data_IF_194875062403
#
_entry.id   IF_194875062403
#
_cell.length_a   1.000
_cell.length_b   1.000
_cell.length_c   1.000
_cell.angle_alpha   90.00
_cell.angle_beta   90.00
_cell.angle_gamma   90.00
#
_symmetry.space_group_name_H-M   'P 1'
#
loop_
_entity.id
_entity.type
_entity.pdbx_description
1 polymer ?
#
# COMPACT_ATOMS: atom_id res chain seq x y z
N UNK A 1 -7.30 78.19 17.37
CA UNK A 1 -6.02 77.40 16.89
C UNK A 1 -5.56 76.31 17.34
N UNK A 2 -6.45 75.11 17.25
CA UNK A 2 -6.58 74.04 17.75
C UNK A 2 -5.20 73.07 17.52
N UNK A 3 -3.95 72.43 18.42
CA UNK A 3 -3.15 71.67 18.05
C UNK A 3 -3.89 70.34 17.83
N UNK A 4 -3.04 69.96 17.14
CA UNK A 4 -3.94 68.31 17.19
C UNK A 4 -3.43 67.24 17.89
N UNK A 5 -4.22 66.34 18.29
CA UNK A 5 -4.11 65.39 18.89
C UNK A 5 -3.32 64.21 18.28
N UNK A 6 -2.17 63.50 18.92
CA UNK A 6 -1.63 62.24 18.37
C UNK A 6 -2.34 60.80 18.67
N UNK A 7 -2.87 60.09 17.08
CA UNK A 7 -3.23 59.17 17.10
C UNK A 7 -2.99 58.00 18.03
N UNK A 8 -3.76 57.41 18.85
CA UNK A 8 -3.85 55.92 19.23
C UNK A 8 -3.19 55.12 18.79
N UNK A 9 -2.33 54.15 19.02
CA UNK A 9 -1.95 52.94 18.64
C UNK A 9 -2.53 51.93 19.11
N UNK A 10 -3.26 51.18 18.41
CA UNK A 10 -4.06 49.92 18.72
C UNK A 10 -3.37 49.16 19.97
N UNK A 11 -4.25 48.48 20.73
CA UNK A 11 -3.53 47.52 22.28
C UNK A 11 -3.34 46.42 21.18
N UNK A 12 -2.25 45.97 21.18
CA UNK A 12 -1.98 44.74 20.85
C UNK A 12 -2.40 43.71 22.15
N UNK A 13 -3.17 43.19 21.93
CA UNK A 13 -4.16 41.75 22.35
C UNK A 13 -2.61 40.84 22.92
N UNK A 14 -2.21 40.57 24.01
CA UNK A 14 -1.56 39.47 24.30
C UNK A 14 -1.98 38.21 23.83
N UNK A 15 -1.52 37.77 22.94
CA UNK A 15 -1.87 36.17 22.55
C UNK A 15 -1.59 35.51 23.85
N UNK A 16 -2.57 34.64 24.67
CA UNK A 16 -2.00 33.64 25.60
C UNK A 16 -1.62 32.83 24.72
N UNK A 17 -0.25 32.49 25.36
CA UNK A 17 1.07 31.80 24.32
C UNK A 17 0.23 30.10 25.30
N UNK A 18 -0.29 29.56 24.62
CA UNK A 18 -0.12 27.92 25.24
C UNK A 18 0.84 27.13 25.88
N UNK A 19 1.15 26.53 26.29
CA UNK A 19 2.19 26.54 27.25
C UNK A 19 2.85 24.99 26.30
N UNK A 20 4.40 25.46 26.57
CA UNK A 20 5.33 24.61 25.97
C UNK A 20 4.59 22.94 25.82
N UNK A 21 4.09 22.36 24.31
CA UNK A 21 4.06 20.88 24.46
C UNK A 21 4.55 19.64 24.90
N UNK A 22 4.65 20.02 26.23
CA UNK A 22 5.35 18.73 26.90
C UNK A 22 5.75 17.51 25.44
N UNK A 23 6.88 16.89 25.90
CA UNK A 23 7.64 16.22 25.03
C UNK A 23 7.16 14.60 24.28
N UNK A 24 5.82 14.55 24.63
CA UNK A 24 5.02 13.21 24.32
C UNK A 24 3.41 13.69 23.55
N UNK A 25 3.39 15.41 23.57
CA UNK A 25 2.55 15.44 23.17
C UNK A 25 2.02 15.57 21.42
N UNK A 26 0.63 15.20 21.49
CA UNK A 26 0.26 14.86 19.93
C UNK A 26 0.59 16.38 19.19
N UNK A 27 0.60 16.16 17.95
CA UNK A 27 1.03 17.36 16.95
C UNK A 27 -0.53 17.88 17.08
N UNK A 28 -0.63 18.69 17.04
CA UNK A 28 -1.57 19.93 16.87
C UNK A 28 -1.81 20.01 15.57
N UNK A 29 -3.19 20.28 15.43
CA UNK A 29 -3.76 20.10 14.12
C UNK A 29 -3.32 21.05 13.28
N UNK A 30 -2.56 22.49 13.49
CA UNK A 30 -1.76 23.37 12.72
C UNK A 30 -0.74 22.97 12.27
N UNK A 31 0.18 22.12 12.61
CA UNK A 31 1.54 21.63 12.77
C UNK A 31 1.31 20.02 12.23
N UNK A 32 0.59 19.74 11.05
CA UNK A 32 0.30 18.65 10.61
C UNK A 32 0.28 19.20 8.63
N UNK A 33 1.06 18.61 8.21
CA UNK A 33 1.11 18.75 6.64
C UNK A 33 -0.35 17.49 5.95
N UNK A 34 -1.60 18.49 6.22
CA UNK A 34 -2.85 17.96 5.85
C UNK A 34 -2.53 16.72 4.76
N UNK A 35 -2.02 17.09 3.36
CA UNK A 35 -1.85 17.38 2.35
C UNK A 35 -1.26 15.52 2.08
N UNK A 36 -0.28 15.30 3.51
CA UNK A 36 0.37 14.09 3.47
C UNK A 36 -0.98 12.53 3.97
N UNK A 37 -1.51 13.05 5.03
CA UNK A 37 -2.38 12.36 5.53
C UNK A 37 -3.61 12.35 4.03
N UNK A 38 -4.20 13.31 3.38
CA UNK A 38 -4.86 13.04 2.28
C UNK A 38 -4.13 12.08 1.79
N UNK A 39 -3.10 11.82 1.54
CA UNK A 39 -2.62 11.33 0.31
C UNK A 39 -2.36 9.66 1.10
N UNK A 40 -2.04 9.88 2.40
CA UNK A 40 -2.16 8.12 2.73
C UNK A 40 -3.26 8.01 3.08
N UNK A 41 -4.28 8.25 3.05
CA UNK A 41 -6.03 7.51 2.85
C UNK A 41 -6.35 7.21 1.67
N UNK A 42 -5.93 8.22 0.78
CA UNK A 42 -5.94 7.92 -0.86
C UNK A 42 -5.51 6.58 -1.28
N UNK A 43 -4.49 6.41 -1.08
CA UNK A 43 -3.87 5.26 -1.27
C UNK A 43 -4.30 4.09 -0.49
N UNK A 44 -4.14 4.11 0.85
CA UNK A 44 -4.87 3.17 1.95
C UNK A 44 -6.48 2.38 0.95
N UNK A 45 -7.23 3.54 1.01
CA UNK A 45 -9.04 3.10 0.27
C UNK A 45 -8.27 2.28 -1.16
N UNK A 46 -7.59 3.03 -1.95
CA UNK A 46 -7.37 2.48 -3.46
C UNK A 46 -6.00 1.31 -3.22
N UNK A 47 -5.64 0.54 -1.87
CA UNK A 47 -4.98 -0.70 -1.94
C UNK A 47 -6.32 -1.59 -1.87
N UNK A 48 -7.40 -1.34 -1.04
CA UNK A 48 -8.49 -2.16 -0.98
C UNK A 48 -9.10 -2.65 -2.52
N UNK A 49 -9.13 -1.71 -3.36
CA UNK A 49 -9.75 -1.84 -4.73
C UNK A 49 -9.07 -3.35 -5.39
N UNK A 50 -7.46 -3.20 -4.98
CA UNK A 50 -7.25 -4.85 -5.90
C UNK A 50 -6.77 -5.71 -4.77
N UNK A 51 -6.66 -5.91 -3.61
CA UNK A 51 -6.90 -6.36 -2.14
C UNK A 51 -8.37 -7.48 -2.56
N UNK A 52 -9.47 -6.77 -2.68
CA UNK A 52 -10.61 -7.48 -2.65
C UNK A 52 -10.94 -8.69 -3.94
N UNK A 53 -9.81 -8.56 -5.05
CA UNK A 53 -10.09 -9.85 -5.75
C UNK A 53 -8.93 -10.87 -4.82
N UNK A 54 -8.14 -10.42 -4.45
CA UNK A 54 -7.48 -11.72 -3.62
C UNK A 54 -7.89 -12.03 -2.39
N UNK A 55 -8.76 -11.38 -1.70
CA UNK A 55 -9.73 -11.14 -0.87
C UNK A 55 -11.33 -12.45 -0.92
N UNK A 56 -11.99 -12.33 -2.59
CA UNK A 56 -13.05 -12.75 -2.86
C UNK A 56 -13.07 -13.44 -3.55
N UNK A 57 -11.69 -13.91 -4.71
CA UNK A 57 -11.49 -14.45 -5.46
C UNK A 57 -10.13 -15.41 -5.19
N UNK A 58 -10.39 -16.79 -6.33
CA UNK A 58 -8.79 -17.95 -6.26
C UNK A 58 -7.52 -16.78 -6.56
N UNK A 59 -6.84 -17.05 -5.99
CA UNK A 59 -5.46 -16.28 -6.33
C UNK A 59 -4.96 -15.88 -7.07
N UNK A 60 -5.23 -17.39 -8.15
CA UNK A 60 -4.76 -17.10 -9.53
C UNK A 60 -5.58 -16.09 -10.67
N UNK A 61 -6.45 -15.80 -10.26
CA UNK A 61 -7.62 -14.46 -10.47
C UNK A 61 -7.04 -13.30 -10.61
N UNK A 62 -6.30 -13.29 -9.33
CA UNK A 62 -5.75 -11.93 -9.23
C UNK A 62 -5.50 -10.99 -10.13
N UNK A 63 -4.45 -11.72 -11.28
CA UNK A 63 -3.42 -11.45 -12.54
C UNK A 63 -4.22 -12.24 -13.84
N UNK A 64 -4.85 -13.21 -13.83
CA UNK A 64 -5.82 -13.59 -14.45
C UNK A 64 -7.57 -14.04 -14.68
N UNK A 65 -8.18 -13.00 -15.02
CA UNK A 65 -9.68 -12.90 -14.70
C UNK A 65 -10.28 -14.13 -15.57
N UNK A 66 -9.67 -14.64 -16.41
CA UNK A 66 -10.04 -15.93 -17.07
C UNK A 66 -10.36 -17.13 -15.79
N UNK A 67 -9.41 -17.45 -15.27
CA UNK A 67 -9.86 -18.28 -14.17
C UNK A 67 -11.08 -18.60 -12.95
N UNK A 68 -11.22 -16.92 -12.73
CA UNK A 68 -12.69 -16.37 -11.67
C UNK A 68 -13.06 -15.42 -11.94
N UNK A 69 -14.33 -14.82 -11.59
CA UNK A 69 -14.83 -13.34 -11.39
C UNK A 69 -15.26 -12.91 -12.88
N UNK A 70 -15.11 -13.45 -14.14
CA UNK A 70 -14.97 -13.26 -15.40
C UNK A 70 -14.34 -12.83 -15.98
N UNK A 71 -14.30 -12.69 -17.67
CA UNK A 71 -13.20 -12.52 -18.19
C UNK A 71 -13.88 -11.21 -19.33
N UNK A 72 -15.08 -10.84 -19.66
CA UNK A 72 -16.23 -10.70 -20.69
C UNK A 72 -16.78 -8.79 -19.68
N UNK A 73 -17.00 -8.32 -20.81
CA UNK A 73 -18.29 -7.29 -20.49
C UNK A 73 -17.72 -6.50 -19.44
N UNK A 74 -18.66 -6.20 -18.49
CA UNK A 74 -18.11 -5.26 -17.11
C UNK A 74 -16.96 -6.07 -16.11
N UNK A 75 -16.40 -7.44 -16.41
CA UNK A 75 -15.99 -8.00 -15.60
C UNK A 75 -14.73 -7.54 -16.06
N UNK A 76 -13.89 -7.58 -17.17
CA UNK A 76 -12.98 -7.27 -18.08
C UNK A 76 -12.81 -5.52 -17.93
N UNK A 77 -13.52 -5.08 -18.24
CA UNK A 77 -13.58 -3.77 -18.07
C UNK A 77 -13.16 -3.10 -17.12
N UNK A 78 -13.84 -3.37 -15.78
CA UNK A 78 -13.51 -3.89 -14.02
C UNK A 78 -11.73 -4.36 -13.83
N UNK A 79 -11.58 -5.18 -14.88
CA UNK A 79 -10.52 -5.62 -14.69
C UNK A 79 -9.06 -4.72 -15.10
N UNK A 80 -9.54 -4.15 -16.61
CA UNK A 80 -9.05 -3.02 -17.62
C UNK A 80 -8.58 -1.57 -16.52
N UNK A 81 -9.76 -1.16 -16.35
CA UNK A 81 -9.80 0.01 -15.53
C UNK A 81 -8.50 0.38 -14.44
N UNK A 82 -8.95 -1.03 -13.90
CA UNK A 82 -7.77 -1.13 -12.54
C UNK A 82 -6.75 -1.66 -12.58
N UNK A 83 -6.11 -2.44 -14.05
CA UNK A 83 -4.88 -1.85 -14.48
C UNK A 83 -3.86 -1.41 -14.36
N UNK A 84 -5.08 -0.14 -15.07
CA UNK A 84 -4.35 1.18 -16.19
C UNK A 84 -3.96 1.60 -14.93
N UNK A 85 -5.55 1.93 -13.82
CA UNK A 85 -5.40 3.37 -12.94
C UNK A 85 -4.84 2.86 -11.53
N UNK A 86 -4.74 2.06 -10.74
CA UNK A 86 -4.95 1.41 -9.34
C UNK A 86 -3.90 0.51 -8.81
N UNK A 87 -3.89 -0.31 -9.90
CA UNK A 87 -2.73 -1.85 -9.53
C UNK A 87 -1.55 -1.56 -9.40
N UNK A 88 -0.72 -1.83 -8.69
CA UNK A 88 0.55 -1.28 -7.53
C UNK A 88 1.10 0.17 -7.63
N UNK A 89 -0.25 1.05 -8.21
CA UNK A 89 -0.27 2.68 -7.84
C UNK A 89 -0.60 3.15 -6.35
N UNK A 90 -1.45 2.08 -5.89
CA UNK A 90 -1.90 2.65 -4.82
C UNK A 90 -0.50 2.10 -3.65
N UNK A 91 -0.40 0.82 -3.55
CA UNK A 91 0.83 0.70 -2.95
C UNK A 91 2.12 1.57 -3.52
N UNK A 92 2.43 2.02 -4.47
CA UNK A 92 3.48 3.02 -4.77
C UNK A 92 3.60 4.04 -3.75
N UNK A 93 2.09 4.60 -3.98
CA UNK A 93 1.59 6.34 -3.14
C UNK A 93 1.70 6.04 -1.16
N UNK A 94 1.49 4.37 -1.44
CA UNK A 94 1.71 4.10 -0.01
C UNK A 94 2.96 4.25 0.39
N UNK A 95 4.00 3.63 -0.23
CA UNK A 95 5.12 3.37 -0.29
C UNK A 95 6.24 4.85 -0.10
N UNK A 96 5.92 5.47 -1.06
CA UNK A 96 6.33 7.28 -1.01
C UNK A 96 5.99 7.79 0.40
N UNK A 97 4.49 7.47 0.75
CA UNK A 97 4.23 8.24 2.18
C UNK A 97 5.02 7.56 3.27
N UNK A 98 5.16 6.17 3.20
CA UNK A 98 6.07 5.28 4.29
C UNK A 98 7.40 6.32 4.58
N UNK A 99 7.95 6.35 3.38
CA UNK A 99 9.57 6.89 3.46
C UNK A 99 9.33 8.49 4.05
N UNK A 100 8.36 9.07 3.40
CA UNK A 100 8.13 10.77 3.98
C UNK A 100 7.68 10.60 5.59
N UNK A 101 6.84 9.52 5.97
CA UNK A 101 6.60 9.79 7.34
C UNK A 101 8.13 9.14 8.08
N UNK A 102 8.83 8.66 7.62
CA UNK A 102 10.40 8.14 8.39
C UNK A 102 10.85 9.18 8.09
N UNK A 103 10.92 10.05 7.81
CA UNK A 103 11.89 11.28 7.63
C UNK A 103 11.12 12.28 8.70
N UNK A 104 9.82 12.59 8.28
CA UNK A 104 9.42 13.08 9.11
C UNK A 104 9.10 13.49 11.08
N UNK A 105 9.09 11.64 11.00
CA UNK A 105 8.87 11.08 12.56
C UNK A 105 10.82 11.78 12.76
N UNK A 106 11.36 11.27 12.10
CA UNK A 106 13.02 11.06 12.99
C UNK A 106 13.69 13.12 12.56
N UNK A 107 13.04 13.61 12.17
CA UNK A 107 13.55 15.11 12.80
C UNK A 107 12.75 15.63 13.56
N UNK A 108 11.68 15.23 13.89
CA UNK A 108 11.51 15.51 15.73
C UNK A 108 12.35 14.58 16.54
N UNK A 109 12.44 13.43 16.22
CA UNK A 109 13.38 12.59 17.08
C UNK A 109 14.93 13.06 17.14
N UNK A 110 15.12 13.97 16.31
CA UNK A 110 16.66 14.22 16.12
C UNK A 110 17.63 15.10 17.32
N UNK A 111 16.71 15.69 17.85
CA UNK A 111 16.47 16.24 19.02
C UNK A 111 16.84 15.44 20.23
N UNK A 112 16.21 14.22 20.79
CA UNK A 112 16.24 13.61 21.62
C UNK A 112 16.93 12.46 21.54
N UNK A 113 17.81 12.06 22.71
CA UNK A 113 19.14 11.13 22.74
C UNK A 113 18.00 9.62 22.59
N UNK A 114 16.99 9.26 22.92
CA UNK A 114 16.30 8.14 22.80
C UNK A 114 15.60 8.54 21.45
N UNK A 115 15.57 9.17 20.63
CA UNK A 115 15.36 9.01 19.10
C UNK A 115 15.49 7.82 18.58
N UNK A 116 16.58 7.21 18.32
CA UNK A 116 16.85 5.92 17.36
C UNK A 116 15.35 4.86 18.41
N UNK A 117 15.40 4.88 19.24
CA UNK A 117 14.91 3.94 20.21
C UNK A 117 13.73 3.86 19.75
N UNK A 118 13.08 5.01 20.12
CA UNK A 118 11.55 5.18 19.80
C UNK A 118 11.24 5.02 18.61
N UNK A 119 12.23 5.08 17.57
CA UNK A 119 12.02 4.93 15.86
C UNK A 119 11.91 2.78 15.94
N UNK A 120 12.88 2.61 16.20
CA UNK A 120 13.24 0.83 16.45
C UNK A 120 11.95 0.26 16.97
N UNK A 121 11.66 0.58 18.33
CA UNK A 121 10.69 -0.09 19.05
C UNK A 121 9.05 0.16 18.32
N UNK A 122 8.84 1.55 17.42
CA UNK A 122 8.12 1.63 16.74
C UNK A 122 7.65 0.41 15.37
N UNK A 123 9.09 0.42 14.52
CA UNK A 123 9.10 0.02 13.77
C UNK A 123 8.72 -1.98 14.08
N UNK A 124 9.53 -2.32 15.20
CA UNK A 124 9.41 -3.48 16.04
C UNK A 124 7.92 -4.16 16.21
N UNK A 125 6.88 -3.05 16.64
CA UNK A 125 5.57 -3.11 16.94
C UNK A 125 4.94 -3.03 15.66
N UNK A 126 5.37 -2.63 14.71
CA UNK A 126 4.84 -2.60 13.65
C UNK A 126 4.95 -3.96 12.90
N UNK A 127 6.04 -4.48 13.25
CA UNK A 127 6.43 -5.94 12.81
C UNK A 127 5.07 -6.88 13.56
N UNK A 128 5.28 -6.70 14.61
CA UNK A 128 4.42 -7.82 15.61
C UNK A 128 2.88 -7.75 14.92
N UNK A 129 2.97 -6.33 14.47
CA UNK A 129 1.30 -6.39 14.43
C UNK A 129 1.29 -7.06 13.02
N UNK A 130 2.18 -7.28 12.04
CA UNK A 130 1.70 -7.26 10.74
C UNK A 130 1.81 -8.68 10.91
N UNK A 131 2.78 -9.48 11.22
CA UNK A 131 2.63 -10.90 11.70
C UNK A 131 1.43 -11.42 12.49
N UNK A 132 0.88 -10.81 13.23
CA UNK A 132 -0.44 -10.83 13.94
C UNK A 132 -1.19 -10.64 12.79
N UNK A 133 -1.72 -9.67 11.84
CA UNK A 133 -2.03 -9.51 11.19
C UNK A 133 -2.43 -10.39 9.70
N UNK A 134 -1.42 -11.03 9.27
CA UNK A 134 -0.21 -12.06 8.19
C UNK A 134 -1.20 -13.51 8.59
N UNK A 135 -1.29 -13.68 9.67
CA UNK A 135 -1.49 -15.45 10.12
C UNK A 135 -3.37 -15.21 10.52
N UNK A 136 -3.72 -14.28 10.79
CA UNK A 136 -5.27 -13.99 11.41
C UNK A 136 -6.06 -13.21 10.66
N UNK A 137 -6.34 -12.49 9.66
CA UNK A 137 -6.73 -11.57 8.69
C UNK A 137 -6.50 -11.93 7.15
N UNK A 138 -4.56 -11.49 6.85
CA UNK A 138 -5.12 -11.55 5.57
C UNK A 138 -3.49 -11.82 5.01
N UNK A 139 -3.05 -12.65 3.98
CA UNK A 139 -2.41 -12.94 3.70
C UNK A 139 -0.66 -11.75 2.61
N UNK A 140 -2.17 -11.30 2.01
CA UNK A 140 -1.51 -10.07 1.37
C UNK A 140 -1.36 -8.76 1.99
N UNK A 141 -1.01 -8.78 3.17
CA UNK A 141 -0.38 -7.82 4.39
C UNK A 141 0.96 -7.35 4.08
N UNK A 142 0.60 -5.55 4.34
CA UNK A 142 1.99 -4.83 4.08
C UNK A 142 2.51 -4.44 5.04
N UNK A 143 2.25 -4.85 6.14
CA UNK A 143 3.13 -4.18 7.40
C UNK A 143 4.16 -4.98 7.94
N UNK A 144 4.33 -6.26 7.93
CA UNK A 144 5.45 -6.60 8.58
C UNK A 144 6.70 -6.42 7.37
N UNK A 145 6.51 -6.32 5.70
CA UNK A 145 7.45 -5.96 4.76
C UNK A 145 7.76 -4.67 5.12
N UNK A 146 6.69 -3.36 5.53
CA UNK A 146 7.04 -2.30 5.70
C UNK A 146 7.76 -2.02 6.96
N UNK A 147 7.72 -2.65 8.14
CA UNK A 147 8.56 -2.86 9.10
C UNK A 147 9.87 -3.22 8.77
N UNK A 148 9.92 -4.57 8.26
CA UNK A 148 11.46 -4.72 7.92
C UNK A 148 12.00 -3.55 6.93
N UNK A 149 11.30 -2.91 6.04
CA UNK A 149 12.25 -1.96 5.20
C UNK A 149 12.44 -0.68 6.40
N UNK A 150 11.20 -0.37 7.15
CA UNK A 150 11.40 0.75 8.08
C UNK A 150 12.79 0.55 9.01
N UNK A 151 13.17 -0.79 9.94
CA UNK A 151 14.20 -0.95 10.59
C UNK A 151 15.51 -0.81 9.03
N UNK A 152 15.35 -1.03 7.94
CA UNK A 152 16.62 -0.60 7.19
C UNK A 152 16.85 1.35 7.06
N UNK A 153 15.59 1.70 6.70
CA UNK A 153 15.63 3.30 6.43
C UNK A 153 16.37 4.34 7.45
N UNK A 154 15.98 3.67 8.88
CA UNK A 154 16.95 4.76 9.79
C UNK A 154 18.30 5.42 9.58
N UNK A 155 19.20 4.24 8.94
CA UNK A 155 20.71 4.84 8.78
C UNK A 155 20.75 5.78 7.79
N UNK A 156 19.80 6.09 6.70
CA UNK A 156 19.87 6.51 5.65
C UNK A 156 18.69 7.87 5.44
N UNK A 157 18.78 8.52 7.06
CA UNK A 157 17.56 9.19 6.74
C UNK A 157 18.42 10.39 6.61
N UNK A 158 19.91 10.67 6.96
CA UNK A 158 20.88 11.45 7.40
C UNK A 158 21.37 12.05 5.67
N UNK A 159 21.32 11.36 4.58
CA UNK A 159 21.39 11.25 3.42
C UNK A 159 20.90 12.14 2.93
N UNK A 160 21.80 12.85 1.69
CA UNK A 160 21.29 13.82 0.65
C UNK A 160 20.07 13.56 -0.07
N UNK A 161 19.40 14.52 -0.76
CA UNK A 161 18.35 14.25 -1.86
C UNK A 161 18.99 13.79 -2.88
N UNK A 162 20.27 13.48 -3.39
CA UNK A 162 20.49 12.93 -4.71
C UNK A 162 21.02 11.69 -4.09
N UNK A 163 21.57 11.33 -2.78
CA UNK A 163 21.90 10.13 -2.96
C UNK A 163 20.37 9.08 -2.33
N UNK A 164 19.26 9.48 -2.04
CA UNK A 164 18.33 9.14 -1.53
C UNK A 164 17.67 8.82 -2.99
N UNK A 165 17.50 9.58 -3.93
CA UNK A 165 17.48 9.65 -5.47
C UNK A 165 18.26 8.52 -5.85
N UNK A 166 19.16 8.31 -6.10
CA UNK A 166 20.27 7.69 -6.66
C UNK A 166 20.34 5.77 -6.36
N UNK A 167 20.42 5.83 -4.56
CA UNK A 167 19.63 4.20 -4.42
C UNK A 167 18.38 4.05 -4.88
N UNK A 168 16.99 4.93 -4.96
CA UNK A 168 15.93 4.62 -5.54
C UNK A 168 16.24 4.05 -7.15
N UNK A 169 16.79 5.11 -7.61
CA UNK A 169 16.78 4.57 -9.18
C UNK A 169 17.96 3.34 -9.73
N UNK A 170 19.19 3.00 -8.62
CA UNK A 170 19.17 1.81 -8.28
C UNK A 170 18.82 0.51 -8.12
N UNK A 171 17.78 0.36 -7.40
CA UNK A 171 16.60 -0.36 -6.69
C UNK A 171 15.80 -0.98 -7.70
N UNK A 172 15.26 0.51 -8.79
CA UNK A 172 14.06 0.29 -10.28
C UNK A 172 14.80 -0.36 -11.30
N UNK A 173 16.48 0.23 -11.43
CA UNK A 173 16.86 -0.77 -12.72
C UNK A 173 16.86 -2.04 -12.31
N UNK A 174 17.52 -2.57 -10.80
CA UNK A 174 17.43 -4.01 -10.60
C UNK A 174 16.73 -4.64 -10.61
N UNK A 175 15.26 -4.25 -10.40
CA UNK A 175 13.85 -4.36 -10.12
C UNK A 175 13.45 -5.34 -11.81
N UNK A 176 13.78 -3.89 -12.68
CA UNK A 176 13.57 -4.14 -13.86
C UNK A 176 14.25 -5.60 -14.43
N UNK A 177 15.76 -5.19 -14.61
CA UNK A 177 16.29 -6.72 -14.77
C UNK A 177 16.16 -7.80 -14.26
N UNK A 178 15.67 -7.98 -13.05
CA UNK A 178 15.17 -9.29 -12.66
C UNK A 178 13.75 -9.83 -13.05
N UNK A 179 12.74 -8.60 -12.95
CA UNK A 179 11.53 -9.04 -13.93
C UNK A 179 11.66 -9.08 -15.32
N UNK A 180 12.77 -8.61 -15.74
CA UNK A 180 12.74 -9.30 -17.49
C UNK A 180 13.66 -10.70 -17.35
N UNK A 181 15.02 -10.98 -16.49
CA UNK A 181 14.94 -12.16 -16.33
C UNK A 181 13.98 -13.55 -15.84
N UNK A 182 13.29 -12.74 -14.97
CA UNK A 182 12.28 -13.67 -14.72
C UNK A 182 11.37 -13.88 -15.48
N UNK A 183 11.18 -13.15 -16.50
CA UNK A 183 10.32 -13.60 -17.64
C UNK A 183 10.77 -14.64 -18.66
N UNK A 184 11.94 -14.03 -18.91
CA UNK A 184 12.70 -15.00 -19.69
C UNK A 184 12.55 -16.43 -19.57
N UNK A 185 13.02 -16.80 -18.00
CA UNK A 185 13.18 -18.55 -17.38
C UNK A 185 11.45 -18.96 -17.59
N UNK A 186 10.84 -18.01 -17.45
CA UNK A 186 9.24 -18.85 -17.62
C UNK A 186 8.73 -18.79 -19.15
N UNK A 187 9.37 -17.90 -19.91
CA UNK A 187 8.97 -18.56 -21.47
C UNK A 187 9.77 -19.26 -21.72
N UNK A 188 10.73 -20.05 -20.88
CA UNK A 188 11.81 -21.27 -21.64
C UNK A 188 11.17 -22.11 -20.65
N UNK A 189 10.19 -22.44 -19.49
CA UNK A 189 9.55 -23.46 -18.76
C UNK A 189 8.34 -24.04 -19.27
N UNK A 190 7.60 -22.43 -19.85
CA UNK A 190 6.72 -22.91 -20.23
C UNK A 190 6.59 -23.12 -21.74
N UNK A 191 7.78 -23.26 -22.36
CA UNK A 191 7.77 -23.74 -24.05
C UNK A 191 8.50 -25.10 -23.81
N UNK A 192 9.33 -25.60 -22.38
CA UNK A 192 9.67 -26.66 -22.20
C UNK A 192 9.14 -28.18 -21.53
N UNK A 193 8.01 -27.35 -21.00
CA UNK A 193 7.75 -28.05 -19.64
C UNK A 193 6.55 -28.77 -20.08
N UNK A 194 5.37 -28.49 -21.29
CA UNK A 194 4.60 -29.59 -21.84
C UNK A 194 5.33 -30.39 -22.54
N UNK A 195 6.55 -30.02 -23.29
CA UNK A 195 7.05 -31.27 -24.00
C UNK A 195 7.76 -32.33 -22.83
N UNK A 196 8.47 -31.61 -22.03
CA UNK A 196 8.78 -32.88 -21.07
C UNK A 196 7.58 -33.86 -20.71
N UNK A 197 6.57 -32.99 -20.16
CA UNK A 197 5.24 -33.90 -19.95
C UNK A 197 5.44 -35.20 -20.70
N UNK A 198 5.01 -34.75 -22.40
CA UNK A 198 4.15 -35.74 -23.17
C UNK A 198 5.79 -36.75 -23.26
N UNK A 199 7.23 -36.15 -23.30
CA UNK A 199 8.16 -37.17 -23.37
C UNK A 199 8.29 -38.06 -22.07
N UNK A 200 7.78 -38.22 -21.21
CA UNK A 200 7.86 -38.40 -19.55
C UNK A 200 6.68 -39.65 -19.77
N UNK A 201 5.22 -39.30 -20.14
CA UNK A 201 4.34 -39.85 -20.64
C UNK A 201 4.33 -40.85 -21.82
N UNK A 202 5.33 -40.26 -22.83
CA UNK A 202 5.49 -41.84 -23.91
C UNK A 202 7.24 -42.93 -23.32
N UNK A 203 7.25 -42.79 -21.90
CA UNK A 203 8.44 -43.99 -21.44
C UNK A 203 9.79 -43.20 -21.51
N UNK A 204 10.15 -41.98 -21.77
CA UNK A 204 11.42 -41.72 -21.85
C UNK A 204 11.65 -41.83 -20.80
N UNK A 205 12.71 -41.40 -20.28
CA UNK A 205 13.94 -41.02 -18.89
C UNK A 205 14.02 -39.57 -19.27
N UNK A 206 13.63 -39.02 -18.27
CA UNK A 206 14.17 -37.59 -17.81
C UNK A 206 15.32 -37.25 -17.30
N UNK A 207 15.90 -36.67 -18.20
CA UNK A 207 17.21 -36.08 -16.69
C UNK A 207 17.10 -35.42 -15.77
N UNK A 208 17.39 -35.24 -14.80
CA UNK A 208 17.57 -34.14 -13.67
C UNK A 208 16.99 -33.24 -13.55
N UNK A 209 17.53 -32.16 -14.51
CA UNK A 209 17.08 -30.88 -14.83
C UNK A 209 16.13 -31.32 -15.46
N UNK A 210 15.99 -32.34 -16.93
CA UNK A 210 14.69 -32.12 -16.85
C UNK A 210 13.44 -32.46 -16.31
N UNK A 211 13.70 -32.80 -15.42
CA UNK A 211 12.87 -33.28 -14.33
C UNK A 211 12.47 -32.33 -13.41
N UNK A 212 13.36 -31.57 -13.17
CA UNK A 212 13.54 -29.95 -12.37
C UNK A 212 12.67 -29.15 -13.10
N UNK A 213 12.73 -28.78 -14.58
CA UNK A 213 12.09 -27.93 -15.54
C UNK A 213 10.79 -28.74 -15.58
N UNK A 214 9.92 -29.78 -15.23
CA UNK A 214 9.05 -30.62 -15.64
C UNK A 214 8.22 -29.77 -14.26
N UNK A 215 8.92 -30.07 -12.46
CA UNK A 215 8.51 -29.47 -11.81
C UNK A 215 8.03 -28.68 -11.90
N UNK A 216 8.79 -27.63 -11.97
CA UNK A 216 8.74 -25.56 -12.22
C UNK A 216 7.60 -25.79 -12.96
N UNK A 217 7.12 -26.37 -14.13
CA UNK A 217 6.09 -26.17 -14.92
C UNK A 217 4.47 -26.87 -14.27
N UNK A 218 5.05 -27.60 -14.01
CA UNK A 218 3.67 -28.27 -13.18
C UNK A 218 2.98 -27.07 -12.16
N UNK A 219 4.10 -26.78 -11.20
CA UNK A 219 3.69 -25.81 -10.56
C UNK A 219 3.11 -24.53 -10.82
N UNK A 220 3.87 -23.95 -12.08
CA UNK A 220 3.53 -22.76 -12.06
C UNK A 220 1.74 -23.05 -13.17
N UNK A 221 1.86 -24.04 -13.90
CA UNK A 221 0.66 -24.01 -14.39
C UNK A 221 -0.81 -24.30 -13.40
N UNK A 222 -0.28 -25.20 -12.15
CA UNK A 222 -1.37 -25.42 -10.91
C UNK A 222 -1.69 -23.65 -10.74
N UNK A 223 -0.62 -22.56 -10.02
CA UNK A 223 -0.62 -21.61 -9.73
C UNK A 223 -1.18 -20.49 -10.99
N UNK A 224 -1.24 -20.70 -12.58
CA UNK A 224 -1.59 -20.13 -13.42
C UNK A 224 -3.37 -20.38 -13.64
N UNK A 225 -3.39 -21.30 -14.45
CA UNK A 225 -4.33 -22.09 -14.50
C UNK A 225 -5.01 -23.55 -14.04
N UNK A 226 -5.27 -23.21 -12.87
CA UNK A 226 -5.79 -24.23 -11.66
C UNK A 226 -6.97 -25.15 -12.60
N UNK A 227 -7.27 -26.57 -12.88
CA UNK A 227 -8.95 -27.12 -12.90
C UNK A 227 -9.40 -27.03 -12.32
N UNK A 228 -10.75 -26.90 -12.28
CA UNK A 228 -12.06 -26.73 -11.69
C UNK A 228 -11.93 -27.47 -10.41
N UNK A 229 -11.36 -28.55 -10.46
CA UNK A 229 -11.44 -29.43 -9.11
C UNK A 229 -10.41 -28.62 -8.28
N UNK A 230 -9.26 -27.87 -8.53
CA UNK A 230 -8.36 -27.59 -8.17
C UNK A 230 -9.28 -26.25 -7.39
N UNK A 231 -9.92 -25.37 -8.20
CA UNK A 231 -10.22 -24.70 -7.97
C UNK A 231 -11.52 -24.52 -6.60
N UNK A 232 -12.17 -25.70 -6.64
CA UNK A 232 -13.23 -26.32 -5.51
C UNK A 232 -12.41 -26.51 -4.39
N UNK A 233 -11.12 -27.55 -4.85
CA UNK A 233 -10.76 -27.30 -3.28
C UNK A 233 -10.06 -25.84 -2.61
N UNK A 234 -9.13 -25.38 -3.23
CA UNK A 234 -8.97 -23.83 -2.67
C UNK A 234 -10.42 -23.52 -2.30
N UNK A 235 -11.31 -22.93 -2.75
CA UNK A 235 -12.43 -22.95 -2.14
C UNK A 235 -12.84 -23.27 -1.15
N UNK A 236 -12.71 -24.82 -0.76
CA UNK A 236 -13.43 -25.43 0.42
C UNK A 236 -12.30 -25.46 1.46
N UNK A 237 -11.18 -24.96 1.10
CA UNK A 237 -9.98 -24.62 2.11
C UNK A 237 -10.21 -23.20 2.63
N UNK A 238 -10.59 -21.77 1.94
CA UNK A 238 -10.74 -20.84 2.13
C UNK A 238 -12.59 -20.94 3.00
N UNK A 239 -13.35 -21.49 2.98
CA UNK A 239 -15.11 -21.85 3.29
C UNK A 239 -14.46 -22.62 4.32
N UNK A 240 -13.69 -23.35 4.92
CA UNK A 240 -13.88 -24.60 5.97
C UNK A 240 -13.58 -23.52 6.87
N UNK A 241 -13.36 -24.38 8.10
CA UNK A 241 -13.17 -24.19 9.62
C UNK A 241 -12.43 -22.74 9.70
N UNK A 242 -12.54 -21.75 10.82
CA UNK A 242 -11.13 -20.72 11.32
C UNK A 242 -10.01 -21.56 11.21
N UNK A 243 -9.80 -22.24 11.62
CA UNK A 243 -8.40 -23.46 11.77
C UNK A 243 -8.24 -23.51 10.52
N UNK A 244 -8.80 -24.18 9.94
CA UNK A 244 -7.87 -24.58 8.25
C UNK A 244 -7.99 -23.24 7.14
N UNK A 245 -8.60 -22.14 7.93
CA UNK A 245 -8.22 -20.90 6.98
C UNK A 245 -6.78 -20.44 7.46
N UNK A 246 -6.95 -20.40 9.08
CA UNK A 246 -5.40 -19.72 9.61
C UNK A 246 -4.60 -20.90 8.94
N UNK A 247 -4.12 -21.87 9.12
CA UNK A 247 -3.78 -23.24 8.70
C UNK A 247 -3.23 -23.16 7.24
N UNK A 248 -4.08 -22.68 6.39
CA UNK A 248 -3.93 -21.92 5.06
C UNK A 248 -3.53 -21.10 4.83
N UNK A 249 -3.40 -19.89 5.25
CA UNK A 249 -2.99 -18.38 5.39
C UNK A 249 -1.45 -18.85 5.94
N UNK A 250 -1.34 -19.29 7.02
CA UNK A 250 0.10 -19.53 7.49
C UNK A 250 0.90 -19.71 6.62
N UNK A 251 0.66 -20.77 5.89
CA UNK A 251 1.54 -21.61 4.78
C UNK A 251 1.91 -20.33 3.44
N UNK A 252 1.23 -19.77 3.25
CA UNK A 252 1.44 -18.47 2.02
C UNK A 252 2.09 -16.94 2.91
N UNK A 253 2.05 -16.93 4.04
CA UNK A 253 2.45 -16.02 4.88
C UNK A 253 3.85 -16.37 5.28
N UNK A 254 4.21 -17.72 5.61
CA UNK A 254 5.56 -18.00 6.07
C UNK A 254 6.21 -17.92 4.43
N UNK A 255 6.07 -18.44 3.42
CA UNK A 255 6.35 -18.53 2.20
C UNK A 255 6.79 -16.77 1.73
N UNK A 256 5.58 -15.78 1.68
CA UNK A 256 6.50 -14.63 1.41
C UNK A 256 7.07 -13.88 2.39
N UNK A 257 6.99 -14.06 3.62
CA UNK A 257 8.09 -13.73 4.74
C UNK A 257 9.25 -14.36 4.44
N UNK A 258 9.30 -15.51 4.20
CA UNK A 258 10.97 -16.34 4.51
C UNK A 258 11.74 -15.69 3.19
N UNK A 259 11.38 -14.76 2.58
CA UNK A 259 12.41 -14.51 1.14
C UNK A 259 13.02 -13.58 1.60
N UNK A 260 14.41 -13.70 1.05
CA UNK A 260 15.54 -12.78 1.40
C UNK A 260 15.36 -11.30 0.74
N UNK A 261 15.91 -10.49 1.41
CA UNK A 261 15.79 -9.07 1.80
C UNK A 261 16.98 -8.74 0.31
N UNK A 262 17.16 -9.73 -0.54
CA UNK A 262 17.71 -9.24 -2.16
C UNK A 262 16.88 -9.69 -3.20
N UNK A 263 15.38 -10.24 -2.76
CA UNK A 263 14.74 -10.43 -3.29
C UNK A 263 13.90 -9.28 -3.74
N UNK A 264 13.85 -9.15 -5.77
CA UNK A 264 12.94 -8.09 -6.34
C UNK A 264 11.92 -7.60 -5.54
N UNK A 265 11.29 -8.21 -4.72
CA UNK A 265 9.85 -7.65 -4.21
C UNK A 265 10.33 -6.85 -2.97
N UNK A 266 11.63 -6.77 -2.21
CA UNK A 266 12.43 -5.81 -1.76
C UNK A 266 12.66 -4.53 -1.84
N UNK A 267 13.45 -4.82 -2.91
CA UNK A 267 13.65 -3.36 -4.00
C UNK A 267 12.38 -2.84 -4.42
N UNK A 268 11.53 -3.21 -5.25
CA UNK A 268 10.31 -2.49 -4.96
C UNK A 268 9.55 -1.45 -4.15
N UNK A 269 9.91 -2.00 -3.10
CA UNK A 269 9.45 -1.46 -1.95
C UNK A 269 10.60 -0.58 -1.05
N UNK A 270 12.02 -0.61 -1.20
CA UNK A 270 12.51 0.29 -0.59
C UNK A 270 13.14 0.93 -1.68
N UNK A 271 12.78 0.65 -3.43
CA UNK A 271 12.70 1.92 -4.03
C UNK A 271 11.64 3.04 -4.22
N UNK A 272 10.86 2.40 -3.87
CA UNK A 272 9.42 3.78 -3.28
C UNK A 272 9.44 4.48 -2.13
N UNK A 273 9.99 3.94 -1.11
CA UNK A 273 10.65 4.48 0.40
C UNK A 273 11.97 5.66 0.07
N UNK A 274 12.74 4.92 -0.12
CA UNK A 274 13.86 6.10 -0.91
C UNK A 274 13.15 6.92 -1.28
N UNK A 275 12.69 6.84 -2.59
CA UNK A 275 11.98 8.06 -3.30
C UNK A 275 11.08 8.73 -2.33
N UNK A 276 10.56 8.68 -1.54
CA UNK A 276 9.39 9.03 -0.70
C UNK A 276 10.11 10.00 0.23
N UNK A 277 11.45 9.59 0.97
CA UNK A 277 12.25 10.20 1.26
C UNK A 277 13.06 11.45 1.11
N UNK A 278 13.61 11.33 0.07
CA UNK A 278 14.23 12.45 -1.34
C UNK A 278 12.67 13.09 -1.37
N UNK A 279 11.69 12.66 -1.92
CA UNK A 279 10.57 13.72 -2.51
C UNK A 279 10.12 14.85 -0.94
N UNK A 280 9.94 14.18 0.16
CA UNK A 280 9.69 14.98 1.30
C UNK A 280 11.06 15.72 1.87
N UNK A 281 12.20 15.25 1.45
CA UNK A 281 12.91 16.85 1.76
C UNK A 281 13.16 17.90 1.10
N UNK A 282 12.64 17.77 -0.25
CA UNK A 282 12.49 19.06 -0.78
C UNK A 282 10.75 19.25 -0.96
N UNK A 283 10.19 18.79 -0.08
CA UNK A 283 8.62 19.25 0.51
C UNK A 283 7.92 19.07 -0.85
N UNK A 284 7.63 17.81 -1.66
CA UNK A 284 6.62 18.09 -2.64
C UNK A 284 5.43 17.45 -2.06
N UNK A 285 5.54 16.54 -0.88
CA UNK A 285 4.22 16.50 -0.25
C UNK A 285 3.43 17.98 0.51
N UNK A 286 4.13 18.70 0.72
CA UNK A 286 3.13 20.27 0.75
C UNK A 286 2.64 20.92 -0.25
N UNK A 287 1.75 20.76 -0.13
CA UNK A 287 0.93 21.16 -1.47
C UNK A 287 0.69 23.18 -1.49
N UNK A 288 1.61 23.59 -0.58
CA UNK A 288 1.61 24.79 -0.72
C UNK A 288 3.57 25.25 -0.88
N UNK A 289 3.92 24.25 -0.74
CA UNK A 289 5.67 24.57 -0.76
C UNK A 289 5.78 25.22 -2.30
N UNK A 290 5.08 24.28 -3.15
CA UNK A 290 5.55 24.50 -4.53
C UNK A 290 4.31 24.97 -5.25
N UNK A 291 5.16 25.81 -6.86
CA UNK A 291 3.32 26.60 -7.52
C UNK A 291 2.76 25.89 -7.62
N UNK A 292 1.36 25.88 -8.02
CA UNK A 292 0.46 24.88 -8.73
C UNK A 292 0.60 24.82 -10.15
N UNK A 293 1.49 25.59 -10.78
CA UNK A 293 1.84 24.87 -12.10
C UNK A 293 2.78 23.44 -11.96
N UNK A 294 4.18 23.09 -10.92
CA UNK A 294 4.47 22.05 -10.77
C UNK A 294 3.53 20.80 -10.40
N UNK A 295 2.64 20.99 -9.71
CA UNK A 295 1.73 19.85 -9.86
C UNK A 295 0.78 19.53 -10.44
N UNK A 296 0.22 20.69 -11.89
CA UNK A 296 0.01 20.37 -12.77
C UNK A 296 0.70 19.36 -14.24
N UNK A 297 1.66 20.07 -14.31
CA UNK A 297 2.88 19.37 -14.68
C UNK A 297 3.42 17.69 -14.44
N UNK A 298 2.94 17.68 -12.80
CA UNK A 298 3.04 16.48 -13.12
C UNK A 298 2.11 15.37 -12.92
N UNK A 299 0.86 15.84 -12.75
CA UNK A 299 -0.36 15.10 -13.00
C UNK A 299 -0.72 14.78 -14.47
N UNK A 300 -0.07 15.87 -15.57
CA UNK A 300 0.15 15.54 -16.78
C UNK A 300 1.23 14.89 -17.41
N UNK A 301 2.29 15.07 -16.77
CA UNK A 301 3.50 14.19 -17.27
C UNK A 301 2.63 12.52 -16.35
N UNK A 302 2.53 12.46 -15.51
CA UNK A 302 2.73 11.66 -14.69
C UNK A 302 0.87 10.62 -15.60
N UNK A 303 0.49 11.01 -16.02
CA UNK A 303 -1.15 10.63 -16.41
C UNK A 303 -0.81 10.58 -18.28
N UNK A 304 0.08 11.08 -18.96
CA UNK A 304 0.62 11.27 -19.98
C UNK A 304 1.32 10.12 -20.73
N UNK A 305 2.33 9.80 -19.62
CA UNK A 305 3.14 8.60 -19.92
C UNK A 305 2.39 7.16 -19.22
N UNK A 306 2.04 7.47 -17.96
CA UNK A 306 1.88 6.15 -17.02
C UNK A 306 0.04 5.89 -18.39
N UNK A 307 -0.94 6.63 -18.45
CA UNK A 307 -1.94 6.06 -19.14
C UNK A 307 -1.78 4.94 -20.50
N UNK A 308 -0.99 5.34 -21.31
CA UNK A 308 -0.37 4.76 -22.57
C UNK A 308 0.42 3.87 -22.40
N UNK A 309 1.06 3.69 -21.25
CA UNK A 309 2.49 2.23 -20.83
C UNK A 309 1.62 1.08 -20.76
N UNK A 310 0.69 1.44 -18.99
CA UNK A 310 -0.56 0.89 -18.70
C UNK A 310 -1.48 0.32 -20.00
N UNK A 311 -1.88 0.54 -20.70
CA UNK A 311 -3.12 1.13 -21.66
C UNK A 311 -2.52 -0.14 -22.50
N UNK A 312 -1.09 -0.06 -22.58
CA UNK A 312 -0.67 -1.15 -23.88
C UNK A 312 -0.28 -2.21 -23.08
N UNK A 313 0.03 -2.23 -22.02
CA UNK A 313 0.20 -3.71 -21.00
C UNK A 313 -1.12 -4.40 -20.84
N UNK A 314 -2.10 -3.61 -20.57
CA UNK A 314 -3.54 -4.33 -20.75
C UNK A 314 -3.77 -5.01 -22.12
N UNK A 315 -3.45 -4.01 -23.08
CA UNK A 315 -3.71 -4.51 -24.43
C UNK A 315 -3.14 -5.68 -24.66
N UNK A 316 -1.34 -5.99 -24.45
CA UNK A 316 -0.72 -6.82 -24.41
C UNK A 316 -1.49 -8.32 -23.91
N UNK A 317 -1.86 -8.48 -23.18
CA UNK A 317 -2.06 -8.95 -21.64
C UNK A 317 -3.24 -9.48 -21.91
N UNK A 318 -4.06 -8.76 -22.54
CA UNK A 318 -5.80 -9.58 -22.65
C UNK A 318 -5.69 -10.07 -24.25
N UNK A 319 -4.73 -9.52 -25.14
CA UNK A 319 -4.81 -10.14 -26.51
C UNK A 319 -3.60 -11.39 -26.54
N UNK A 320 -3.10 -11.53 -25.23
CA UNK A 320 -2.53 -13.18 -25.51
C UNK A 320 -3.35 -13.94 -24.57
N UNK A 321 -4.86 -13.54 -24.84
CA UNK A 321 -5.49 -14.48 -23.65
C UNK A 321 -4.98 -14.52 -22.07
N UNK A 322 -4.34 -13.66 -21.69
CA UNK A 322 -3.29 -14.01 -20.31
C UNK A 322 -2.33 -15.25 -20.24
N UNK A 323 -1.69 -15.13 -21.39
CA UNK A 323 -0.65 -15.91 -21.58
C UNK A 323 0.82 -15.21 -20.48
N UNK A 324 1.31 -15.96 -19.49
CA UNK A 324 1.80 -15.70 -18.71
C UNK A 324 3.31 -15.21 -18.81
N UNK A 325 3.84 -16.25 -20.19
CA UNK A 325 5.43 -15.17 -20.52
C UNK A 325 5.02 -13.57 -21.35
N UNK A 326 3.78 -13.42 -21.47
CA UNK A 326 3.64 -12.29 -22.36
C UNK A 326 3.09 -11.41 -20.40
N UNK A 327 2.49 -11.81 -20.15
CA UNK A 327 2.40 -10.89 -18.96
C UNK A 327 3.44 -10.56 -18.13
N UNK A 328 5.12 -11.93 -18.28
CA UNK A 328 6.20 -10.65 -17.30
C UNK A 328 6.80 -9.94 -18.32
N UNK A 329 6.38 -10.35 -20.05
CA UNK A 329 7.19 -9.36 -20.72
C UNK A 329 6.51 -8.00 -20.71
N UNK A 330 5.31 -8.33 -20.43
CA UNK A 330 4.02 -6.95 -20.15
C UNK A 330 4.97 -5.95 -18.67
N UNK A 331 5.27 -7.39 -17.99
CA UNK A 331 5.79 -6.15 -16.37
C UNK A 331 6.80 -5.47 -16.93
N UNK A 332 7.42 -5.74 -17.84
CA UNK A 332 8.84 -4.66 -17.57
C UNK A 332 8.78 -3.21 -17.81
N UNK A 333 7.59 -3.32 -17.82
CA UNK A 333 7.05 -1.70 -17.89
C UNK A 333 6.53 -1.57 -17.13
N UNK A 334 6.29 -2.10 -15.80
CA UNK A 334 5.34 -2.00 -14.34
C UNK A 334 5.98 -0.94 -13.44
N UNK A 335 7.15 -0.69 -13.60
CA UNK A 335 7.49 0.38 -12.36
C UNK A 335 7.55 1.78 -13.53
N UNK A 336 7.72 2.00 -14.65
CA UNK A 336 7.53 3.36 -15.49
C UNK A 336 6.11 3.45 -15.47
N UNK A 337 5.21 2.73 -15.58
CA UNK A 337 3.42 2.86 -15.67
C UNK A 337 3.51 3.28 -14.36
N UNK A 338 3.53 2.19 -13.31
CA UNK A 338 3.06 2.70 -12.05
C UNK A 338 3.62 3.79 -11.06
N UNK A 339 4.16 4.14 -11.35
CA UNK A 339 5.29 5.56 -11.09
C UNK A 339 4.60 6.70 -11.28
N UNK A 340 4.67 6.79 -13.01
CA UNK A 340 4.22 7.62 -13.41
C UNK A 340 2.32 8.10 -13.27
N UNK A 341 1.83 7.10 -12.90
CA UNK A 341 0.29 6.98 -12.49
C UNK A 341 0.35 7.80 -11.38
N UNK A 342 1.15 7.14 -10.32
CA UNK A 342 1.16 7.61 -8.75
C UNK A 342 1.92 8.88 -8.60
N UNK A 343 2.28 9.74 -9.91
CA UNK A 343 3.39 11.02 -9.41
C UNK A 343 1.80 11.49 -9.93
N UNK A 344 1.58 10.74 -11.00
CA UNK A 344 -0.33 11.99 -11.79
C UNK A 344 -0.89 12.01 -10.65
N UNK A 345 -1.35 11.01 -9.81
CA UNK A 345 -2.42 11.17 -8.37
C UNK A 345 -1.99 11.73 -7.18
N UNK A 346 -0.43 11.95 -7.07
CA UNK A 346 0.15 12.76 -6.48
C UNK A 346 -0.08 14.40 -6.44
N UNK A 347 0.10 14.63 -7.79
CA UNK A 347 -0.04 16.01 -8.44
C UNK A 347 -1.49 16.25 -8.63
N UNK A 348 -2.66 15.42 -9.17
CA UNK A 348 -3.85 15.84 -8.75
C UNK A 348 -4.55 16.15 -7.02
N UNK A 349 -3.73 15.11 -6.32
CA UNK A 349 -4.35 15.35 -4.62
C UNK A 349 -3.30 16.32 -4.01
N UNK A 350 -2.15 16.84 -4.81
CA UNK A 350 -1.99 18.19 -4.41
C UNK A 350 -3.10 19.92 -4.72
N UNK A 351 -3.24 19.15 -6.00
CA UNK A 351 -4.25 20.49 -6.84
C UNK A 351 -5.19 20.25 -5.71
N UNK A 352 -6.06 19.97 -5.76
CA UNK A 352 -7.15 19.26 -4.90
C UNK A 352 -7.09 19.65 -3.32
N UNK A 353 -5.89 19.24 -2.80
CA UNK A 353 -5.82 19.99 -1.35
C UNK A 353 -5.47 21.47 -1.25
N UNK A 354 -5.44 22.35 -2.15
CA UNK A 354 -5.26 23.95 -2.49
C UNK A 354 -6.89 24.36 -3.13
N UNK A 355 -7.85 23.36 -3.29
CA UNK A 355 -9.01 23.77 -3.21
C UNK A 355 -10.32 23.77 -1.84
N UNK A 356 -10.90 24.95 -1.69
CA UNK A 356 -10.81 25.15 -0.41
C UNK A 356 -12.72 24.43 -0.48
N UNK A 357 -13.21 24.53 -2.24
CA UNK A 357 -14.80 24.17 -2.13
C UNK A 357 -14.84 22.78 -2.27
N UNK A 358 -13.45 21.84 -2.21
CA UNK A 358 -12.98 20.58 -2.10
C UNK A 358 -12.71 20.12 -0.71
N UNK A 359 -12.71 20.86 -0.06
CA UNK A 359 -12.15 20.62 1.40
C UNK A 359 -13.05 19.34 2.09
N UNK A 360 -14.63 19.57 1.88
CA UNK A 360 -15.37 18.01 2.53
C UNK A 360 -14.23 17.04 1.80
N UNK A 361 -13.83 16.53 0.84
CA UNK A 361 -13.41 14.99 -0.15
C UNK A 361 -11.91 15.54 0.79
N UNK A 362 -11.49 16.35 0.55
CA UNK A 362 -10.18 16.03 1.28
C UNK A 362 -9.89 15.67 2.91
N UNK A 363 -11.16 16.80 3.51
CA UNK A 363 -10.89 16.10 4.88
C UNK A 363 -11.13 15.19 5.28
N UNK A 364 -12.05 14.09 4.24
CA UNK A 364 -12.47 12.88 4.51
C UNK A 364 -11.70 11.81 4.35
N UNK A 365 -10.59 12.16 3.26
CA UNK A 365 -9.61 11.73 2.86
C UNK A 365 -8.23 11.48 4.17
N UNK A 366 -8.00 12.87 4.60
CA UNK A 366 -7.35 13.24 5.42
C UNK A 366 -7.51 12.69 7.05
N UNK A 367 -8.83 12.12 7.23
CA UNK A 367 -8.91 11.74 7.93
C UNK A 367 -9.22 10.12 8.46
N UNK A 368 -8.97 9.84 6.85
CA UNK A 368 -9.12 8.28 6.91
C UNK A 368 -7.97 7.66 6.64
N UNK A 369 -6.59 8.78 6.15
CA UNK A 369 -5.11 8.42 6.33
C UNK A 369 -4.98 8.64 7.57
N UNK A 370 -5.17 9.75 8.51
CA UNK A 370 -5.04 9.90 10.10
C UNK A 370 -5.38 8.47 11.04
N UNK A 371 -6.03 7.36 10.12
CA UNK A 371 -6.55 6.70 10.78
C UNK A 371 -6.18 5.03 9.94
N UNK A 372 -5.04 5.09 8.96
CA UNK A 372 -4.80 4.30 8.44
C UNK A 372 -4.29 3.06 8.93
N UNK A 373 -3.82 2.74 9.76
CA UNK A 373 -3.54 1.47 10.52
C UNK A 373 -4.79 0.90 10.88
N UNK A 374 -6.04 1.54 11.86
CA UNK A 374 -7.10 1.23 12.07
C UNK A 374 -7.89 0.74 11.13
N UNK A 375 -8.08 1.56 9.73
CA UNK A 375 -8.83 1.21 8.32
C UNK A 375 -8.02 -0.11 7.93
N UNK A 376 -7.25 0.00 7.61
CA UNK A 376 -6.58 -1.11 7.02
C UNK A 376 -7.00 -2.67 7.49
N UNK A 377 -6.81 -2.52 9.07
CA UNK A 377 -7.25 -3.77 9.78
C UNK A 377 -8.43 -4.11 9.47
N UNK A 378 -9.35 -3.10 9.48
CA UNK A 378 -10.74 -2.93 9.39
C UNK A 378 -11.20 -3.96 7.74
N UNK A 379 -10.63 -3.28 6.83
CA UNK A 379 -10.78 -3.58 5.82
C UNK A 379 -10.18 -4.95 5.48
N UNK A 380 -9.62 -5.69 6.35
CA UNK A 380 -9.33 -7.53 6.33
C UNK A 380 -10.24 -8.29 7.25
N UNK A 381 -10.20 -7.53 8.43
CA UNK A 381 -11.35 -7.87 8.77
C UNK A 381 -12.65 -8.05 8.80
N UNK A 382 -13.41 -7.25 7.68
CA UNK A 382 -14.66 -7.10 7.08
C UNK A 382 -14.29 -8.40 6.10
N UNK A 383 -13.39 -8.30 5.18
CA UNK A 383 -13.51 -9.28 4.14
C UNK A 383 -13.07 -10.28 4.48
N UNK A 384 -12.66 -10.88 5.67
CA UNK A 384 -12.20 -12.10 6.44
C UNK A 384 -13.80 -12.87 7.03
N UNK A 385 -14.63 -11.91 7.14
CA UNK A 385 -15.41 -12.13 7.80
C UNK A 385 -16.55 -12.46 6.39
N UNK A 386 -16.91 -11.75 5.50
CA UNK A 386 -17.48 -11.72 4.01
C UNK A 386 -16.91 -13.35 3.95
N UNK A 387 -15.66 -13.38 3.62
CA UNK A 387 -15.08 -14.16 1.95
C UNK A 387 -14.79 -15.77 2.76
N UNK A 388 -14.30 -15.77 4.03
CA UNK A 388 -13.85 -16.75 4.36
C UNK A 388 -14.66 -17.69 5.53
N UNK A 389 -13.79 -18.56 5.98
CA UNK A 389 -14.15 -19.70 7.21
C UNK A 389 -14.85 -18.97 8.33
N UNK A 390 -14.21 -17.32 8.86
CA UNK A 390 -14.53 -16.42 10.00
C UNK A 390 -16.28 -16.28 9.80
N UNK A 391 -16.43 -16.01 8.36
CA UNK A 391 -18.66 -15.94 8.92
C UNK A 391 -19.33 -16.19 7.24
N UNK A 392 -19.52 -15.42 6.15
CA UNK A 392 -20.14 -16.07 5.43
C UNK A 392 -19.58 -16.43 4.28
N UNK A 393 -18.97 -16.98 3.73
CA UNK A 393 -17.80 -18.02 3.18
C UNK A 393 -17.80 -17.46 2.19
N UNK A 394 -18.03 -16.65 1.54
CA UNK A 394 -18.51 -16.25 0.23
C UNK A 394 -17.16 -15.86 -1.15
N UNK A 395 -15.90 -16.52 -0.27
CA UNK A 395 -14.89 -16.86 -1.52
C UNK A 395 -15.28 -17.31 -2.43
N UNK A 396 -14.80 -16.65 -4.01
CA UNK A 396 -14.74 -17.34 -4.87
C UNK A 396 -16.57 -17.56 -5.37
N UNK A 397 -17.49 -16.69 -4.64
CA UNK A 397 -18.56 -16.59 -5.73
C UNK A 397 -19.73 -15.51 -5.81
N UNK A 398 -19.02 -14.55 -5.88
CA UNK A 398 -18.91 -13.02 -6.57
C UNK A 398 -18.27 -12.91 -7.47
N UNK A 399 -18.82 -12.10 -8.40
CA UNK A 399 -18.33 -12.06 -10.11
C UNK A 399 -17.11 -10.63 -9.82
N UNK A 400 -16.10 -10.42 -10.57
CA UNK A 400 -15.00 -9.05 -10.19
C UNK A 400 -15.96 -8.23 -9.93
N UNK A 401 -16.77 -7.57 -10.73
CA UNK A 401 -17.73 -6.28 -10.72
C UNK A 401 -18.18 -6.48 -9.65
N UNK A 402 -18.97 -7.38 -8.96
CA UNK A 402 -19.54 -7.50 -7.28
C UNK A 402 -18.71 -7.08 -6.24
N UNK A 403 -17.56 -7.62 -6.48
CA UNK A 403 -16.62 -7.29 -5.46
C UNK A 403 -16.57 -5.52 -5.21
N UNK A 404 -16.37 -4.72 -6.13
CA UNK A 404 -16.46 -3.13 -5.73
C UNK A 404 -17.65 -2.60 -5.31
N UNK A 405 -19.09 -3.63 -5.18
CA UNK A 405 -20.12 -3.24 -4.26
C UNK A 405 -19.25 -2.99 -2.78
N UNK A 406 -18.60 -4.38 -2.60
CA UNK A 406 -18.32 -4.83 -1.06
C UNK A 406 -17.31 -3.40 -0.81
N UNK A 407 -16.32 -3.01 -1.80
CA UNK A 407 -15.44 -1.73 -1.44
C UNK A 407 -16.19 -0.48 -1.61
N UNK A 408 -16.91 -0.80 -2.49
CA UNK A 408 -17.90 1.12 -2.02
C UNK A 408 -18.86 1.31 -0.97
N UNK A 409 -19.31 -0.05 -0.38
CA UNK A 409 -19.71 -0.52 1.45
C UNK A 409 -18.72 -0.28 2.55
N UNK A 410 -17.65 -0.56 2.37
CA UNK A 410 -16.61 -0.23 3.15
C UNK A 410 -16.02 1.25 3.40
N UNK A 411 -15.68 1.76 1.74
CA UNK A 411 -15.19 3.10 1.97
C UNK A 411 -16.62 3.92 2.53
N UNK A 412 -17.81 3.55 2.41
CA UNK A 412 -18.78 4.91 2.74
C UNK A 412 -18.36 4.46 4.74
N UNK A 413 -18.34 3.24 5.36
CA UNK A 413 -18.60 3.32 6.55
C UNK A 413 -17.17 3.96 6.99
N UNK A 414 -16.20 3.53 6.56
CA UNK A 414 -14.11 4.27 6.90
C UNK A 414 -14.56 5.73 6.25
N UNK A 415 -15.25 6.92 5.41
CA UNK A 415 -15.44 7.76 4.82
C UNK A 415 -16.63 8.87 6.84
N UNK A 416 -17.83 7.89 6.87
CA UNK A 416 -18.30 8.49 8.24
C UNK A 416 -17.92 7.91 9.42
N UNK A 417 -17.25 6.66 9.80
CA UNK A 417 -16.65 6.38 11.08
C UNK A 417 -15.23 7.05 11.30
N UNK A 418 -14.52 7.61 10.20
CA UNK A 418 -12.94 7.92 10.37
C UNK A 418 -13.57 9.52 10.92
N UNK A 419 -14.43 10.12 10.37
CA UNK A 419 -14.59 11.64 10.76
C UNK A 419 -14.99 11.42 12.49
N UNK A 420 -16.28 10.58 12.48
CA UNK A 420 -16.91 10.38 13.47
C UNK A 420 -16.09 9.96 14.93
N UNK A 421 -14.89 9.46 14.73
CA UNK A 421 -14.24 8.80 15.71
C UNK A 421 -13.25 9.64 16.02
N UNK A 422 -12.71 10.35 14.70
CA UNK A 422 -11.60 11.65 15.52
C UNK A 422 -11.98 13.29 15.87
N UNK A 423 -13.92 12.83 15.55
CA UNK A 423 -14.10 14.09 16.60
C UNK A 423 -14.25 14.12 18.09
N UNK A 424 -14.07 13.01 18.31
CA UNK A 424 -13.91 12.59 19.92
C UNK A 424 -12.75 12.11 20.29
N UNK A 425 -11.90 11.29 19.44
CA UNK A 425 -10.73 10.75 19.95
C UNK A 425 -9.02 11.08 18.92
N UNK A 426 -8.13 11.44 19.63
CA UNK A 426 -6.37 12.27 18.81
C UNK A 426 -6.36 11.21 17.89
N UNK A 427 -6.35 10.08 18.09
CA UNK A 427 -6.03 8.47 17.37
C UNK A 427 -6.68 7.71 16.87
N UNK A 428 -6.98 6.83 15.95
CA UNK A 428 -7.82 5.69 15.82
C UNK A 428 -6.82 4.70 16.45
N UNK A 429 -7.80 3.35 17.05
CA UNK A 429 -7.38 2.71 17.73
C UNK A 429 -6.48 1.98 17.70
N UNK A 430 -5.72 1.32 16.39
CA UNK A 430 -4.75 0.80 16.26
C UNK A 430 -3.26 1.57 16.37
N UNK A 431 -3.71 2.75 16.04
CA UNK A 431 -2.73 3.88 16.06
C UNK A 431 -2.42 4.16 17.47
N UNK A 432 -3.66 4.62 18.46
CA UNK A 432 -3.18 4.94 19.99
C UNK A 432 -2.10 3.64 20.71
N UNK A 433 -2.86 2.20 20.25
CA UNK A 433 -2.06 0.88 20.95
C UNK A 433 -0.51 1.09 20.07
N UNK A 434 -0.14 0.82 18.98
CA UNK A 434 0.95 1.44 18.68
C UNK A 434 1.81 2.37 19.19
N UNK A 435 1.15 3.66 19.64
CA UNK A 435 1.90 4.68 20.24
C UNK A 435 2.08 4.66 21.42
N UNK A 436 1.30 4.01 22.45
CA UNK A 436 1.40 3.47 23.47
C UNK A 436 2.18 2.74 23.77
N UNK A 437 2.36 1.69 22.66
CA UNK A 437 3.51 0.84 22.90
C UNK A 437 4.96 1.03 22.64
N UNK A 438 4.82 1.89 21.82
CA UNK A 438 6.29 2.77 21.08
C UNK A 438 6.61 3.59 22.36
N UNK A 439 6.16 4.40 22.72
CA UNK A 439 6.74 5.29 24.25
C UNK A 439 6.55 4.57 25.55
N UNK A 440 6.09 3.13 25.89
CA UNK A 440 5.84 2.37 26.93
C UNK A 440 4.92 2.99 28.05
N UNK A 441 3.85 4.01 27.40
CA UNK A 441 2.92 4.93 28.06
C UNK A 441 1.75 4.97 27.60
N UNK A 442 0.71 4.92 28.31
CA UNK A 442 -0.90 5.06 27.85
C UNK A 442 -1.05 6.16 27.23
N UNK A 443 -0.98 6.60 26.46
CA UNK A 443 -1.36 7.87 25.40
C UNK A 443 -2.70 8.58 25.67
N UNK A 444 -3.23 9.65 26.23
CA UNK A 444 -4.78 10.43 25.89
C UNK A 444 -4.94 10.29 24.70
N UNK A 445 -6.45 9.31 24.71
CA UNK A 445 -6.99 8.95 23.86
C UNK A 445 -8.40 9.63 23.67
N UNK A 446 -9.12 10.55 24.79
CA UNK A 446 -10.32 11.78 24.56
C UNK A 446 -9.39 13.03 24.50
N UNK A 447 -9.98 13.83 23.14
CA UNK A 447 -9.82 15.21 22.99
C UNK A 447 -9.56 15.62 24.75
N UNK A 448 -10.72 15.52 25.16
CA UNK A 448 -10.67 16.51 26.61
C UNK A 448 -10.48 15.95 27.71
N UNK A 449 -8.96 14.85 28.03
CA UNK A 449 -8.49 14.31 28.93
C UNK A 449 -7.04 15.58 28.93
N UNK A 450 -7.51 16.34 30.05
CA UNK A 450 -6.29 16.89 30.86
C UNK A 450 -5.47 16.34 30.89
N UNK A 451 -4.18 16.73 30.92
CA UNK A 451 -3.04 15.66 31.36
C UNK A 451 -3.43 15.99 32.95
N UNK A 452 -3.91 14.43 33.86
CA UNK A 452 -3.91 14.20 34.89
C UNK A 452 -2.34 15.25 35.65
N UNK A 453 -2.52 16.41 36.60
CA UNK A 453 -1.42 16.51 37.54
C UNK A 453 -1.44 15.43 38.60
N UNK A 454 -0.56 14.43 38.51
CA UNK A 454 -0.08 13.35 39.65
C UNK A 454 0.90 14.32 40.15
N UNK A 455 0.70 14.47 41.58
CA UNK A 455 1.88 15.04 42.43
C UNK A 455 3.13 14.25 42.36
#
# INVERSE_FOLDING_TARGET
>A
METPSPLQTPVVAESVTAPPAGPFSPVSAGERISSIDTLRGFALLGILLMNIVGFGLHFAAYDDPTVAGGATGINLATWTALHILAEGKMRCLFSLVFGASAILLTSRLDSRPDGADIYYRRMLWLLAFGMAHGYLLWHGEILFPYAMCGLILYPFRKLSVRWLLGIASVLIVLQVAAVAFKGHETREIATQGPELVKKEAAGAKLTDSERETKEKWETMRRMMRPTPEELQKDAQQWRGSVIEVIKARAKIVLMFNSKPLYMPIWWDLFSMMFLGMGLMKVRLFDATAWPAKTFVLLAVIGYGIGIPVNSWSAWLVIKSNFDLATHWFANMTYDVGRLSIAMGHLGVLMLLCRQEWLAWITSRLAAAGQMAFSNYVMHSLICAFLFTGYGFKLYGQLERYQLYYVVGAIWLVQFAGSIYWLRRHRFGPLEWCWRSLTYWKKQPMSLDAQPSSFK
#
